data_IF_494657044641
#
_entry.id   IF_494657044641
#
_cell.length_a   1.000
_cell.length_b   1.000
_cell.length_c   1.000
_cell.angle_alpha   90.00
_cell.angle_beta   90.00
_cell.angle_gamma   90.00
#
_symmetry.space_group_name_H-M   'P 1'
#
loop_
_entity.id
_entity.type
_entity.pdbx_description
1 polymer ?
#
# COMPACT_ATOMS: atom_id res chain seq x y z
N UNK A 1 -6.38 -5.41 28.75
CA UNK A 1 -7.67 -6.11 28.73
C UNK A 1 -7.61 -5.68 26.94
N UNK A 2 -7.90 -7.08 26.74
CA UNK A 2 -8.23 -7.32 25.00
C UNK A 2 -9.73 -7.78 24.33
N UNK A 3 -9.97 -6.38 23.57
CA UNK A 3 -11.18 -7.15 22.63
C UNK A 3 -11.19 -6.22 21.81
N UNK A 4 -11.55 -6.69 20.32
CA UNK A 4 -11.84 -5.92 19.25
C UNK A 4 -10.63 -6.36 17.91
N UNK A 5 -9.88 -7.72 18.13
CA UNK A 5 -9.70 -7.88 16.65
C UNK A 5 -10.88 -8.40 15.66
N UNK A 6 -11.30 -7.54 14.30
CA UNK A 6 -12.07 -8.20 13.48
C UNK A 6 -13.52 -7.80 13.60
N UNK A 7 -14.07 -6.82 12.84
CA UNK A 7 -15.33 -7.00 11.69
C UNK A 7 -15.17 -6.58 11.02
N UNK A 8 -14.00 -6.07 9.74
CA UNK A 8 -14.63 -5.67 8.77
C UNK A 8 -14.88 -6.33 7.07
N UNK A 9 -15.67 -7.55 7.85
CA UNK A 9 -16.02 -8.71 6.56
C UNK A 9 -17.58 -8.08 6.32
N UNK A 10 -18.26 -7.44 5.99
CA UNK A 10 -19.52 -6.97 5.21
C UNK A 10 -19.87 -6.92 4.07
N UNK A 11 -20.74 -7.61 3.67
CA UNK A 11 -21.23 -7.26 1.93
C UNK A 11 -20.27 -7.98 0.89
N UNK A 12 -20.25 -9.14 0.25
CA UNK A 12 -19.69 -9.52 -0.99
C UNK A 12 -19.55 -8.77 -1.77
N UNK A 13 -20.70 -7.73 -1.85
CA UNK A 13 -21.40 -7.41 -3.10
C UNK A 13 -20.04 -6.36 -3.59
N UNK A 14 -19.65 -5.78 -2.78
CA UNK A 14 -18.74 -4.98 -3.57
C UNK A 14 -17.27 -4.66 -3.36
N UNK A 15 -17.25 -6.28 -3.61
CA UNK A 15 -16.04 -6.76 -3.74
C UNK A 15 -14.77 -6.37 -4.44
N UNK A 16 -15.24 -5.86 -5.54
CA UNK A 16 -14.09 -5.27 -6.60
C UNK A 16 -13.87 -4.54 -6.74
N UNK A 17 -13.62 -3.63 -5.80
CA UNK A 17 -13.33 -2.36 -6.01
C UNK A 17 -12.11 -1.74 -4.64
N UNK A 18 -12.33 -2.44 -4.16
CA UNK A 18 -11.30 -1.86 -2.37
C UNK A 18 -10.10 -2.89 -1.97
N UNK A 19 -10.59 -4.30 -2.94
CA UNK A 19 -10.01 -4.89 -2.85
C UNK A 19 -8.83 -5.13 -3.73
N UNK A 20 -8.31 -4.27 -4.67
CA UNK A 20 -7.13 -4.02 -5.90
C UNK A 20 -6.68 -2.87 -5.63
N UNK A 21 -7.33 -1.91 -4.52
CA UNK A 21 -6.55 -0.80 -4.83
C UNK A 21 -5.22 -1.17 -3.41
N UNK A 22 -4.17 -1.03 -4.00
CA UNK A 22 -2.86 -1.14 -2.70
C UNK A 22 -3.10 -0.16 -1.60
N UNK A 23 -3.01 1.47 -2.31
CA UNK A 23 -3.19 1.98 -1.71
C UNK A 23 -4.20 2.15 -0.21
N UNK A 24 -5.73 2.04 -0.47
CA UNK A 24 -6.88 1.96 1.03
C UNK A 24 -6.50 0.84 1.85
N UNK A 25 -5.96 -0.64 1.47
CA UNK A 25 -5.61 -1.62 1.86
C UNK A 25 -4.33 -1.52 3.07
N UNK A 26 -3.10 -0.75 2.52
CA UNK A 26 -2.01 -0.61 3.47
C UNK A 26 -2.68 0.69 4.39
N UNK A 27 -2.85 1.51 3.73
CA UNK A 27 -3.59 3.01 4.84
C UNK A 27 -4.45 2.46 5.55
N UNK A 28 -5.33 1.27 5.97
CA UNK A 28 -6.17 1.24 7.00
C UNK A 28 -5.68 0.22 7.55
N UNK A 29 -4.36 -0.51 7.57
CA UNK A 29 -3.35 -1.42 8.60
C UNK A 29 -2.76 -0.22 9.39
N UNK A 30 -1.89 0.27 8.38
CA UNK A 30 -1.40 1.55 9.20
C UNK A 30 -1.60 2.40 10.04
N UNK A 31 -3.60 2.61 9.99
CA UNK A 31 -4.12 3.75 10.61
C UNK A 31 -4.60 2.98 11.50
N UNK A 32 -5.00 1.72 11.43
CA UNK A 32 -5.54 0.91 12.72
C UNK A 32 -4.65 0.86 13.96
N UNK A 33 -3.16 0.20 13.39
CA UNK A 33 -1.95 -0.02 14.27
C UNK A 33 -0.87 1.07 14.97
N UNK A 34 -1.64 2.30 13.99
CA UNK A 34 -1.02 3.32 14.59
C UNK A 34 -1.77 3.95 15.57
N UNK A 35 -3.28 4.03 15.31
CA UNK A 35 -4.19 4.40 16.51
C UNK A 35 -4.58 3.60 17.44
N UNK A 36 -4.08 2.19 17.29
CA UNK A 36 -3.83 1.47 18.62
C UNK A 36 -2.51 2.00 19.30
N UNK A 37 -1.40 2.12 18.98
CA UNK A 37 -0.14 2.15 19.37
C UNK A 37 0.14 4.03 19.88
N UNK A 38 -0.90 4.75 18.89
CA UNK A 38 -0.98 5.97 19.88
C UNK A 38 -1.36 6.34 20.52
N UNK A 39 -2.82 5.55 20.88
CA UNK A 39 -4.02 5.65 21.80
C UNK A 39 -3.14 4.98 23.36
N UNK A 40 -2.50 4.28 23.22
CA UNK A 40 -1.58 3.54 24.24
C UNK A 40 -0.73 4.17 24.79
N UNK A 41 -0.10 4.92 23.73
CA UNK A 41 1.40 5.76 24.43
C UNK A 41 0.70 6.95 24.69
N UNK A 42 -0.22 7.73 24.76
CA UNK A 42 -1.21 8.46 25.46
C UNK A 42 -2.03 8.05 26.51
N UNK A 43 -2.55 7.14 26.48
CA UNK A 43 -2.84 6.87 27.67
C UNK A 43 -1.67 6.33 28.91
N UNK A 44 -0.80 5.69 28.43
CA UNK A 44 0.26 5.59 29.25
C UNK A 44 1.18 7.03 29.68
N UNK A 45 0.57 7.67 29.25
CA UNK A 45 1.53 9.13 30.29
C UNK A 45 0.40 9.77 30.45
N UNK A 46 -0.74 10.06 29.88
CA UNK A 46 -1.87 11.07 30.53
C UNK A 46 -2.75 10.15 31.95
N UNK A 47 -3.16 8.60 32.00
CA UNK A 47 -4.24 8.20 32.44
C UNK A 47 -5.35 8.18 32.59
N UNK A 48 -6.09 9.19 31.83
CA UNK A 48 -7.11 9.80 31.32
C UNK A 48 -7.76 9.03 30.54
N UNK A 49 -8.63 8.24 30.15
CA UNK A 49 -9.11 7.41 29.04
C UNK A 49 -10.24 8.13 28.11
N UNK A 50 -10.71 9.29 28.63
CA UNK A 50 -11.69 10.34 27.92
C UNK A 50 -10.37 11.28 27.12
N UNK A 51 -9.31 11.36 27.03
CA UNK A 51 -8.44 11.80 26.45
C UNK A 51 -8.01 11.15 25.48
N UNK A 52 -7.73 9.74 26.02
CA UNK A 52 -7.11 9.17 24.90
C UNK A 52 -7.57 8.90 23.36
N UNK A 53 -9.27 8.36 23.76
CA UNK A 53 -10.17 8.36 22.74
C UNK A 53 -10.00 9.43 21.82
N UNK A 54 -10.14 10.71 21.77
CA UNK A 54 -10.19 12.01 21.16
C UNK A 54 -8.48 12.09 20.60
N UNK A 55 -7.64 10.98 21.17
CA UNK A 55 -6.13 11.07 20.54
C UNK A 55 -5.94 10.39 19.69
N UNK A 56 -6.58 8.92 19.87
CA UNK A 56 -6.62 8.23 19.03
C UNK A 56 -7.22 8.35 17.67
N UNK A 57 -8.31 9.06 17.84
CA UNK A 57 -9.48 9.55 17.22
C UNK A 57 -8.22 10.35 16.06
N UNK A 58 -7.75 11.46 16.25
CA UNK A 58 -6.70 12.07 15.74
C UNK A 58 -5.40 11.78 15.26
N UNK A 59 -5.36 10.50 15.75
CA UNK A 59 -4.24 10.13 15.39
C UNK A 59 -3.99 9.20 14.13
N UNK A 60 -5.46 8.78 14.11
CA UNK A 60 -5.77 7.64 13.12
C UNK A 60 -6.23 8.58 11.80
N UNK A 61 -6.81 9.83 11.99
CA UNK A 61 -7.01 10.31 11.37
C UNK A 61 -5.67 11.05 10.10
N UNK A 62 -4.94 11.70 10.66
CA UNK A 62 -3.17 11.93 11.07
C UNK A 62 -3.24 10.83 10.07
N UNK A 63 -2.50 9.88 10.12
CA UNK A 63 -2.39 8.54 9.84
C UNK A 63 -2.75 7.86 8.31
N UNK A 64 -3.99 8.26 8.32
CA UNK A 64 -4.82 8.01 7.60
C UNK A 64 -5.10 9.05 5.83
N UNK A 65 -4.75 10.61 6.32
CA UNK A 65 -4.50 11.18 5.37
C UNK A 65 -2.89 11.34 4.99
N UNK A 66 -1.92 11.51 5.80
CA UNK A 66 -0.60 10.88 5.42
C UNK A 66 -0.25 10.16 4.37
N UNK A 67 -0.79 9.11 4.70
CA UNK A 67 -0.76 7.69 3.97
C UNK A 67 -1.54 7.93 2.82
N UNK A 68 -2.71 8.66 2.57
CA UNK A 68 -3.59 9.03 1.48
C UNK A 68 -2.49 9.46 0.12
N UNK A 69 -2.11 10.64 0.52
CA UNK A 69 -1.78 11.82 0.02
C UNK A 69 -0.08 10.81 -0.38
N UNK A 70 1.24 9.97 0.56
CA UNK A 70 1.98 9.61 -0.03
C UNK A 70 1.63 8.67 -0.88
N UNK A 71 0.43 7.64 -0.87
CA UNK A 71 0.13 6.79 -1.95
C UNK A 71 0.24 7.45 -3.10
N UNK A 72 -0.78 8.43 -3.27
CA UNK A 72 -1.11 9.29 -4.32
C UNK A 72 -0.07 9.94 -5.21
N UNK A 73 1.35 10.51 -4.34
CA UNK A 73 2.34 10.90 -5.12
C UNK A 73 3.68 9.57 -5.49
N UNK A 74 3.72 8.31 -4.53
CA UNK A 74 4.16 7.35 -5.19
C UNK A 74 3.14 6.56 -6.28
N UNK A 75 2.33 6.09 -6.18
CA UNK A 75 1.38 5.68 -7.48
C UNK A 75 1.72 6.77 -8.82
N UNK A 76 1.48 7.78 -8.88
CA UNK A 76 2.35 8.61 -10.41
C UNK A 76 3.45 7.99 -10.89
N UNK A 77 4.38 7.67 -9.61
CA UNK A 77 6.30 7.73 -9.61
C UNK A 77 5.92 5.74 -10.32
N UNK A 78 5.09 5.17 -9.69
CA UNK A 78 5.61 3.59 -9.72
C UNK A 78 5.01 3.53 -11.58
N UNK A 79 3.89 4.05 -11.81
CA UNK A 79 3.26 4.37 -12.69
C UNK A 79 4.60 4.29 -14.04
N UNK A 80 5.46 5.30 -13.85
CA UNK A 80 6.70 6.29 -14.35
C UNK A 80 7.17 4.74 -14.75
N UNK A 81 7.55 4.39 -13.46
CA UNK A 81 9.01 3.34 -13.52
C UNK A 81 8.62 2.27 -14.27
N UNK A 82 7.20 1.61 -14.22
CA UNK A 82 6.87 0.36 -14.66
C UNK A 82 7.00 0.59 -16.04
N UNK A 83 6.58 1.75 -16.77
CA UNK A 83 6.74 2.12 -18.30
C UNK A 83 8.22 2.12 -18.58
N UNK A 84 9.06 2.59 -18.26
CA UNK A 84 10.22 3.11 -18.11
C UNK A 84 11.22 1.35 -17.95
N UNK A 85 10.81 0.22 -17.38
CA UNK A 85 10.98 -0.91 -16.75
C UNK A 85 10.89 -1.91 -17.65
N UNK A 86 9.18 -1.95 -18.67
CA UNK A 86 9.01 -2.35 -19.85
C UNK A 86 9.89 -2.35 -20.83
N UNK A 87 9.85 -0.61 -21.26
CA UNK A 87 11.07 -0.28 -22.61
C UNK A 87 12.32 -0.93 -22.20
N UNK A 88 12.97 -0.82 -20.83
CA UNK A 88 14.17 -1.66 -21.19
C UNK A 88 14.28 -3.05 -21.07
N UNK A 89 13.33 -3.48 -20.94
CA UNK A 89 13.17 -5.36 -21.04
C UNK A 89 12.85 -5.83 -22.44
N UNK A 90 11.74 -4.55 -23.49
CA UNK A 90 11.89 -5.18 -24.37
C UNK A 90 12.91 -5.19 -24.95
N UNK A 91 13.58 -3.79 -24.60
CA UNK A 91 15.08 -3.96 -25.70
C UNK A 91 15.64 -4.67 -25.45
N UNK A 92 16.05 -5.23 -24.15
CA UNK A 92 16.94 -6.60 -23.81
C UNK A 92 16.14 -8.26 -24.73
N UNK A 93 15.05 -8.06 -24.96
CA UNK A 93 14.33 -9.08 -25.60
C UNK A 93 14.27 -9.03 -27.23
N UNK A 94 14.82 -7.93 -27.57
CA UNK A 94 14.25 -7.69 -28.92
C UNK A 94 16.42 -8.28 -29.19
N UNK A 95 17.24 -7.74 -28.54
CA UNK A 95 18.96 -7.55 -28.58
C UNK A 95 19.21 -9.23 -28.56
N UNK A 96 18.50 -10.14 -27.35
CA UNK A 96 18.93 -11.37 -27.09
C UNK A 96 18.20 -12.43 -28.26
N UNK A 97 16.58 -11.79 -28.99
CA UNK A 97 16.25 -12.76 -30.04
C UNK A 97 17.19 -12.32 -31.64
N UNK A 98 17.84 -11.40 -31.68
CA UNK A 98 18.48 -11.24 -32.70
C UNK A 98 19.87 -11.96 -33.18
N UNK A 99 20.42 -12.34 -31.80
CA UNK A 99 21.81 -13.13 -31.72
C UNK A 99 21.47 -14.64 -32.25
N UNK A 100 20.06 -15.39 -31.66
CA UNK A 100 19.78 -16.29 -31.62
C UNK A 100 19.00 -16.28 -32.61
N UNK A 101 18.67 -15.30 -34.00
CA UNK A 101 18.54 -15.63 -35.38
C UNK A 101 19.73 -15.68 -35.92
N UNK A 102 20.88 -15.09 -35.99
CA UNK A 102 22.24 -15.06 -36.52
C UNK A 102 22.76 -16.55 -36.28
N UNK A 103 22.55 -16.49 -35.62
CA UNK A 103 22.98 -18.04 -34.63
C UNK A 103 22.56 -19.25 -36.09
N UNK A 104 21.11 -19.41 -36.04
CA UNK A 104 20.93 -20.37 -36.49
C UNK A 104 20.67 -20.06 -38.54
N UNK A 105 20.30 -19.11 -38.56
CA UNK A 105 21.08 -18.54 -40.32
C UNK A 105 22.73 -19.12 -40.80
N UNK A 106 23.28 -19.23 -39.59
CA UNK A 106 25.08 -19.44 -39.72
C UNK A 106 25.15 -20.79 -40.13
N UNK A 107 23.59 -21.69 -39.63
CA UNK A 107 23.85 -23.29 -39.58
C UNK A 107 22.86 -24.21 -40.73
N UNK A 108 22.65 -23.18 -41.36
CA UNK A 108 21.91 -23.89 -42.60
C UNK A 108 22.21 -23.41 -43.58
#
# INVERSE_FOLDING_TARGET
MTDSVRESSGDKRIRRSFADIPCYKNSLLYGISSGIGGGLIYFLFTSKVKHACHASIATHTVVTLSYWTYCRYKWEEDRKKAEMMTEYLRQYIIREGTEQNEDKESVV
#
